data_IF_832946904340
#
_entry.id   IF_832946904340
#
_cell.length_a   1.000
_cell.length_b   1.000
_cell.length_c   1.000
_cell.angle_alpha   90.00
_cell.angle_beta   90.00
_cell.angle_gamma   90.00
#
_symmetry.space_group_name_H-M   'P 1'
#
loop_
_entity.id
_entity.type
_entity.pdbx_description
1 polymer ?
#
# COMPACT_ATOMS: atom_id res chain seq x y z
N UNK A 1 -45.21 -1.12 -17.05
CA UNK A 1 -45.34 -2.09 -17.24
C UNK A 1 -44.34 -2.61 -18.70
N UNK A 2 -43.41 -3.68 -18.55
CA UNK A 2 -43.19 -4.00 -19.95
C UNK A 2 -44.37 -4.40 -20.74
N UNK A 3 -44.11 -3.84 -21.89
CA UNK A 3 -45.59 -4.35 -23.16
C UNK A 3 -44.90 -5.17 -23.36
N UNK A 4 -43.96 -6.39 -23.43
CA UNK A 4 -43.32 -7.49 -24.47
C UNK A 4 -42.54 -8.12 -22.95
N UNK A 5 -42.75 -9.81 -23.05
CA UNK A 5 -41.80 -10.59 -22.21
C UNK A 5 -40.57 -10.80 -23.93
N UNK A 6 -39.31 -10.49 -23.66
CA UNK A 6 -38.49 -11.35 -24.49
C UNK A 6 -37.44 -12.61 -23.82
N UNK A 7 -37.43 -13.92 -24.79
CA UNK A 7 -36.82 -14.82 -24.15
C UNK A 7 -35.44 -14.43 -24.92
N UNK A 8 -34.17 -15.61 -24.23
CA UNK A 8 -33.24 -14.98 -24.20
C UNK A 8 -32.39 -16.41 -24.92
N UNK A 9 -32.98 -17.80 -24.51
CA UNK A 9 -32.60 -19.27 -24.98
C UNK A 9 -33.58 -19.80 -25.42
N UNK A 10 -34.97 -19.38 -25.23
CA UNK A 10 -35.96 -19.87 -25.98
C UNK A 10 -36.10 -19.30 -27.58
N UNK A 11 -36.06 -20.35 -28.43
CA UNK A 11 -35.90 -19.47 -30.35
C UNK A 11 -37.07 -18.83 -30.77
N UNK A 12 -37.21 -18.19 -30.87
CA UNK A 12 -38.64 -17.22 -31.72
C UNK A 12 -38.95 -17.89 -33.13
N UNK A 13 -38.11 -18.72 -33.30
CA UNK A 13 -38.52 -19.97 -34.68
C UNK A 13 -38.77 -21.44 -34.59
N UNK A 14 -38.76 -21.86 -33.20
CA UNK A 14 -39.29 -22.96 -32.58
C UNK A 14 -40.70 -23.56 -32.69
N UNK A 15 -40.91 -24.77 -33.52
CA UNK A 15 -41.89 -24.78 -33.56
C UNK A 15 -42.67 -25.95 -33.74
N UNK A 16 -42.07 -26.62 -32.62
CA UNK A 16 -41.87 -28.14 -31.78
C UNK A 16 -43.07 -27.76 -30.86
N UNK A 17 -44.35 -28.14 -30.60
CA UNK A 17 -45.21 -27.71 -29.74
C UNK A 17 -44.29 -28.25 -28.36
N UNK A 18 -44.75 -27.97 -27.46
CA UNK A 18 -44.14 -27.74 -26.19
C UNK A 18 -44.07 -26.90 -24.74
N UNK A 19 -43.68 -27.37 -23.78
CA UNK A 19 -43.58 -26.22 -22.62
C UNK A 19 -41.94 -26.04 -22.59
N UNK A 20 -42.10 -24.52 -22.75
CA UNK A 20 -40.54 -23.98 -22.68
C UNK A 20 -40.20 -22.72 -21.68
N UNK A 21 -39.60 -23.23 -20.55
CA UNK A 21 -39.60 -22.31 -19.41
C UNK A 21 -37.96 -22.04 -19.83
N UNK A 22 -37.70 -20.86 -19.33
CA UNK A 22 -35.99 -20.24 -19.13
C UNK A 22 -36.14 -19.75 -17.91
N UNK A 23 -34.58 -19.19 -17.41
CA UNK A 23 -34.21 -18.81 -16.07
C UNK A 23 -33.67 -17.31 -16.64
N UNK A 24 -34.37 -16.69 -16.13
CA UNK A 24 -33.75 -15.31 -16.05
C UNK A 24 -33.36 -14.72 -15.19
N UNK A 25 -31.90 -15.53 -15.50
CA UNK A 25 -31.07 -14.34 -13.71
C UNK A 25 -30.62 -12.80 -14.25
N UNK A 26 -30.63 -12.00 -15.28
CA UNK A 26 -31.21 -11.03 -15.22
C UNK A 26 -30.90 -9.83 -14.25
N UNK A 27 -32.19 -10.26 -13.19
CA UNK A 27 -32.28 -9.49 -12.08
C UNK A 27 -31.66 -10.50 -10.79
N UNK A 28 -31.17 -11.15 -11.09
CA UNK A 28 -30.89 -11.98 -9.46
C UNK A 28 -29.76 -11.55 -9.06
N UNK A 29 -28.79 -10.41 -9.41
CA UNK A 29 -28.32 -9.84 -8.62
C UNK A 29 -28.81 -8.33 -8.61
N UNK A 30 -29.04 -7.30 -7.57
CA UNK A 30 -29.25 -5.93 -7.65
C UNK A 30 -28.93 -4.88 -6.39
N UNK A 31 -27.50 -5.62 -5.54
CA UNK A 31 -26.73 -5.01 -4.73
C UNK A 31 -25.94 -4.69 -5.09
N UNK A 32 -24.56 -3.63 -4.30
CA UNK A 32 -23.68 -3.24 -5.12
C UNK A 32 -22.61 -4.68 -4.96
N UNK A 33 -21.64 -4.24 -5.85
CA UNK A 33 -20.44 -5.28 -5.93
C UNK A 33 -20.41 -5.33 -4.42
N UNK A 34 -19.10 -6.32 -3.50
CA UNK A 34 -18.78 -6.28 -2.54
C UNK A 34 -17.12 -5.62 -3.18
N UNK A 35 -16.47 -5.50 -1.96
CA UNK A 35 -15.19 -4.37 -1.93
C UNK A 35 -14.35 -5.30 -1.70
N UNK A 36 -13.51 -6.42 -1.88
CA UNK A 36 -12.42 -6.84 -0.70
C UNK A 36 -11.19 -6.34 -1.49
N UNK A 37 -10.32 -6.03 -0.15
CA UNK A 37 -9.06 -5.32 -1.17
C UNK A 37 -7.89 -6.47 -0.49
N UNK A 38 -7.62 -6.94 -2.20
CA UNK A 38 -6.63 -7.37 -2.51
C UNK A 38 -4.90 -6.72 -2.50
N UNK A 39 -3.71 -7.07 -1.80
CA UNK A 39 -2.72 -6.33 -1.69
C UNK A 39 -1.52 -6.87 -2.49
N UNK A 40 -0.64 -6.89 -3.85
CA UNK A 40 0.64 -7.01 -3.52
C UNK A 40 1.57 -6.46 -3.05
N UNK A 41 2.28 -7.46 -2.84
CA UNK A 41 3.73 -6.58 -2.23
C UNK A 41 4.33 -7.04 -2.93
N UNK A 42 5.66 -6.16 -3.43
CA UNK A 42 6.87 -6.84 -4.01
C UNK A 42 8.12 -6.35 -2.77
N UNK A 43 9.03 -7.63 -2.91
CA UNK A 43 9.93 -7.15 -1.45
C UNK A 43 11.39 -7.94 -2.50
N UNK A 44 12.51 -8.09 -2.14
CA UNK A 44 13.59 -8.23 -2.56
C UNK A 44 13.44 -9.64 -1.48
N UNK A 45 13.70 -10.70 -2.19
CA UNK A 45 14.28 -11.75 -1.79
C UNK A 45 15.24 -12.59 -1.43
N UNK A 46 15.70 -13.35 -0.12
CA UNK A 46 16.89 -14.15 -0.41
C UNK A 46 17.50 -15.08 -1.32
N UNK A 47 18.36 -15.85 -1.69
CA UNK A 47 19.32 -16.97 -2.64
C UNK A 47 18.95 -17.94 -1.65
N UNK A 48 18.29 -17.96 -0.14
CA UNK A 48 18.15 -19.00 0.65
C UNK A 48 16.59 -19.62 0.51
N UNK A 49 15.99 -18.16 -0.13
CA UNK A 49 14.54 -18.70 -0.56
C UNK A 49 14.14 -19.99 -1.23
N UNK A 50 13.35 -20.76 -1.26
CA UNK A 50 12.81 -21.82 -2.22
C UNK A 50 11.58 -21.35 -3.40
N UNK A 51 11.24 -20.31 -3.18
CA UNK A 51 10.79 -19.40 -3.95
C UNK A 51 11.17 -19.40 -5.32
N UNK A 52 10.66 -19.39 -6.43
CA UNK A 52 11.11 -18.81 -8.11
C UNK A 52 11.06 -17.60 -7.80
N UNK A 53 12.12 -16.65 -8.26
CA UNK A 53 11.90 -15.67 -8.33
C UNK A 53 10.94 -14.62 -9.30
N UNK A 54 10.13 -13.27 -9.00
CA UNK A 54 9.21 -12.90 -10.09
C UNK A 54 8.25 -13.68 -10.59
N UNK A 55 7.63 -14.54 -9.39
CA UNK A 55 6.34 -15.48 -9.51
C UNK A 55 5.71 -15.31 -8.57
N UNK A 56 4.19 -14.77 -8.83
CA UNK A 56 3.38 -14.25 -7.61
C UNK A 56 3.26 -15.38 -6.90
N UNK A 57 2.78 -15.48 -5.14
CA UNK A 57 2.56 -16.56 -4.81
C UNK A 57 1.58 -15.80 -3.38
N UNK A 58 0.18 -16.32 -3.29
CA UNK A 58 -0.65 -15.98 -2.28
C UNK A 58 0.29 -16.61 -0.66
N UNK A 59 0.44 -15.95 0.54
CA UNK A 59 0.59 -16.08 1.48
C UNK A 59 -0.32 -15.79 3.12
N UNK A 60 -0.62 -16.79 3.59
CA UNK A 60 -1.05 -17.15 5.22
C UNK A 60 -0.55 -16.32 6.26
N UNK A 61 0.86 -16.38 6.14
CA UNK A 61 1.71 -15.97 7.38
C UNK A 61 3.45 -15.85 7.40
N UNK A 62 3.22 -15.21 8.30
CA UNK A 62 5.16 -14.73 7.76
C UNK A 62 5.91 -15.70 7.87
N UNK A 63 5.79 -16.96 8.57
CA UNK A 63 6.31 -18.65 8.69
C UNK A 63 6.61 -18.88 7.46
N UNK A 64 5.74 -19.16 6.73
CA UNK A 64 5.65 -18.91 5.27
C UNK A 64 6.19 -18.37 4.29
N UNK A 65 6.58 -17.24 4.87
CA UNK A 65 7.03 -16.13 3.83
C UNK A 65 8.44 -16.44 3.79
N UNK A 66 8.96 -17.13 5.66
CA UNK A 66 10.46 -17.25 5.50
C UNK A 66 10.90 -18.26 5.26
N UNK A 67 9.94 -19.10 4.82
CA UNK A 67 10.60 -20.54 4.21
C UNK A 67 10.24 -20.34 2.32
N UNK A 68 9.80 -19.86 2.13
CA UNK A 68 9.73 -19.48 0.64
C UNK A 68 10.62 -18.38 0.09
N UNK A 69 10.99 -17.20 0.79
CA UNK A 69 11.47 -16.01 0.29
C UNK A 69 13.14 -15.93 0.97
N UNK A 70 13.44 -17.05 1.91
CA UNK A 70 14.49 -16.69 3.10
C UNK A 70 14.04 -16.14 4.39
N UNK A 71 14.75 -16.56 5.16
CA UNK A 71 14.66 -15.97 6.64
C UNK A 71 15.18 -14.70 6.57
N UNK A 72 14.42 -13.91 7.67
CA UNK A 72 15.37 -12.46 7.13
C UNK A 72 15.02 -11.63 6.36
N UNK A 73 14.45 -12.42 5.09
CA UNK A 73 14.42 -11.54 3.72
C UNK A 73 13.58 -9.89 4.03
N UNK A 74 13.36 -9.49 3.36
CA UNK A 74 12.75 -8.25 3.56
C UNK A 74 11.19 -8.53 3.26
N UNK A 75 10.82 -9.55 2.04
CA UNK A 75 9.53 -10.40 1.66
C UNK A 75 8.97 -10.52 3.25
N UNK A 76 10.03 -11.37 3.93
CA UNK A 76 9.35 -11.65 5.45
C UNK A 76 9.21 -10.87 6.40
N UNK A 77 9.71 -10.28 6.46
CA UNK A 77 9.63 -8.80 7.04
C UNK A 77 8.28 -7.82 6.91
N UNK A 78 8.33 -7.34 5.59
CA UNK A 78 6.72 -6.75 5.17
C UNK A 78 5.39 -7.62 5.37
N UNK A 79 5.94 -8.65 4.81
CA UNK A 79 4.42 -10.19 5.26
C UNK A 79 3.99 -10.06 7.10
N UNK A 80 4.98 -9.92 7.59
CA UNK A 80 4.87 -9.73 9.24
C UNK A 80 4.53 -9.11 9.54
N UNK A 81 4.38 -7.57 9.14
CA UNK A 81 4.07 -6.30 8.90
C UNK A 81 2.97 -6.00 8.66
N UNK A 82 2.45 -6.87 7.42
CA UNK A 82 0.97 -6.37 6.73
C UNK A 82 0.28 -7.43 7.52
N UNK A 83 -0.12 -8.75 8.21
CA UNK A 83 -0.79 -9.38 8.89
C UNK A 83 -0.65 -9.00 10.07
N UNK A 84 0.12 -8.36 11.20
CA UNK A 84 -0.27 -7.48 12.41
C UNK A 84 -1.28 -6.92 12.25
N UNK A 85 -1.45 -5.77 10.64
CA UNK A 85 -2.32 -4.59 11.01
C UNK A 85 -3.48 -5.39 9.97
N UNK A 86 -3.12 -6.22 9.37
CA UNK A 86 -5.09 -7.03 8.75
C UNK A 86 -4.65 -8.77 8.85
N UNK A 87 -4.84 -9.23 9.64
CA UNK A 87 -4.59 -11.04 9.78
C UNK A 87 -5.46 -11.80 8.69
N UNK A 88 -6.44 -11.22 8.22
CA UNK A 88 -7.28 -11.93 6.95
C UNK A 88 -6.82 -11.20 5.96
N UNK A 89 -5.98 -10.18 5.32
CA UNK A 89 -5.60 -9.84 3.81
C UNK A 89 -5.31 -10.87 3.37
N UNK A 90 -5.98 -10.88 1.98
CA UNK A 90 -5.57 -11.19 0.87
C UNK A 90 -4.23 -10.59 0.14
N UNK A 91 -2.82 -11.08 0.63
CA UNK A 91 -1.70 -11.17 0.62
C UNK A 91 -1.04 -11.56 -0.38
N UNK A 92 -1.26 -11.20 -1.80
CA UNK A 92 0.18 -11.85 -2.78
C UNK A 92 1.87 -11.59 -2.68
N UNK A 93 2.10 -11.94 -3.04
CA UNK A 93 4.00 -11.35 -2.54
C UNK A 93 4.47 -11.85 -3.74
N UNK A 94 5.60 -11.13 -4.63
CA UNK A 94 6.60 -11.41 -5.94
C UNK A 94 7.96 -10.92 -4.74
N UNK A 95 8.75 -11.89 -4.96
CA UNK A 95 10.34 -11.99 -4.41
C UNK A 95 10.83 -11.10 -5.62
N UNK A 96 11.75 -10.48 -5.18
CA UNK A 96 12.12 -9.57 -6.51
C UNK A 96 13.75 -10.49 -6.06
N UNK A 97 14.58 -10.66 -7.15
CA UNK A 97 16.12 -10.89 -6.83
C UNK A 97 16.97 -9.60 -6.78
N UNK A 98 18.07 -9.36 -6.36
CA UNK A 98 19.20 -8.71 -6.02
C UNK A 98 19.71 -8.18 -7.56
N UNK A 99 19.32 -6.67 -7.92
CA UNK A 99 19.70 -6.30 -8.97
C UNK A 99 21.40 -6.70 -9.30
N UNK A 100 22.18 -6.70 -10.14
CA UNK A 100 23.03 -7.77 -11.12
C UNK A 100 24.11 -6.98 -10.43
N UNK A 101 24.24 -5.29 -10.46
CA UNK A 101 24.92 -4.90 -9.71
C UNK A 101 24.71 -4.37 -8.17
N UNK A 102 23.82 -4.55 -7.68
CA UNK A 102 23.41 -4.43 -6.46
C UNK A 102 24.64 -4.07 -5.38
N UNK A 103 24.75 -3.69 -4.50
CA UNK A 103 25.87 -3.72 -3.55
C UNK A 103 25.14 -3.79 -1.83
N UNK A 104 25.67 -5.03 -1.17
CA UNK A 104 24.86 -5.01 0.02
C UNK A 104 25.39 -3.94 0.79
N UNK A 105 24.80 -3.19 1.72
CA UNK A 105 25.05 -2.49 2.86
C UNK A 105 25.70 -2.89 4.22
N UNK A 106 26.79 -1.84 4.80
CA UNK A 106 27.65 -2.39 5.65
C UNK A 106 27.43 -1.69 6.91
N UNK A 107 27.71 -1.75 8.37
CA UNK A 107 27.68 -1.49 9.30
C UNK A 107 28.47 -2.27 10.25
N UNK A 108 28.41 -1.58 11.65
CA UNK A 108 29.66 -2.31 12.38
C UNK A 108 29.14 -1.84 14.30
N UNK A 109 29.50 -2.48 15.63
CA UNK A 109 29.40 -2.30 16.52
C UNK A 109 30.56 -2.26 16.91
N UNK A 110 30.96 -1.36 17.48
CA UNK A 110 32.62 -1.89 18.12
C UNK A 110 32.50 -1.68 19.10
N UNK A 111 33.16 -2.70 20.25
CA UNK A 111 32.76 -2.97 21.51
C UNK A 111 34.59 -2.79 21.76
N UNK A 112 34.38 -1.53 23.24
CA UNK A 112 36.01 -2.00 23.54
C UNK A 112 35.70 -2.30 25.52
N UNK A 113 36.85 -2.34 26.03
CA UNK A 113 36.53 -2.69 27.32
C UNK A 113 37.12 -4.14 28.07
N UNK A 114 36.65 -4.26 28.77
CA UNK A 114 36.33 -5.59 29.68
C UNK A 114 35.12 -5.73 30.70
N UNK A 115 34.41 -6.49 30.58
CA UNK A 115 32.81 -6.60 31.21
C UNK A 115 33.08 -6.47 32.64
N UNK A 116 32.71 -5.36 33.35
CA UNK A 116 33.52 -5.14 34.69
C UNK A 116 32.13 -5.95 35.73
N UNK A 117 31.13 -5.89 35.68
CA UNK A 117 29.82 -6.41 36.23
C UNK A 117 29.35 -7.46 34.92
N UNK A 118 28.46 -8.47 35.35
CA UNK A 118 27.67 -9.04 34.64
C UNK A 118 26.51 -8.22 34.66
N UNK A 119 25.96 -8.64 33.15
CA UNK A 119 24.68 -7.36 33.02
C UNK A 119 24.40 -8.15 31.59
N UNK A 120 23.19 -7.00 30.86
CA UNK A 120 22.71 -7.46 29.34
C UNK A 120 23.36 -6.51 28.68
N UNK A 121 23.86 -6.80 27.39
CA UNK A 121 24.21 -6.25 26.27
C UNK A 121 23.41 -6.50 25.45
N UNK A 122 22.71 -5.15 24.01
CA UNK A 122 21.64 -5.60 23.33
C UNK A 122 21.78 -4.40 21.91
N UNK A 123 21.96 -4.83 20.89
CA UNK A 123 21.85 -4.05 19.78
C UNK A 123 20.79 -4.62 19.15
N UNK A 124 20.02 -3.21 18.63
CA UNK A 124 19.14 -2.93 18.07
C UNK A 124 19.07 -2.62 16.67
N UNK A 125 18.46 -3.83 15.44
CA UNK A 125 18.65 -4.11 14.27
C UNK A 125 17.47 -3.44 13.91
N UNK A 126 16.93 -2.53 12.83
CA UNK A 126 15.65 -2.04 12.18
C UNK A 126 14.16 -1.97 13.46
N UNK A 127 14.94 -1.61 14.15
CA UNK A 127 13.85 -1.49 15.44
C UNK A 127 13.76 -3.05 16.19
N UNK A 128 14.52 -4.01 16.07
CA UNK A 128 14.44 -5.22 16.51
C UNK A 128 15.77 -5.21 17.81
N UNK A 129 15.70 -5.53 19.22
CA UNK A 129 16.47 -5.16 20.18
C UNK A 129 16.69 -6.97 20.26
N UNK A 130 17.87 -7.05 20.12
CA UNK A 130 18.93 -8.60 20.33
C UNK A 130 19.98 -8.29 21.37
N UNK A 131 19.31 -9.07 22.46
CA UNK A 131 20.04 -8.76 23.91
C UNK A 131 21.10 -10.24 24.14
N UNK A 132 21.95 -10.22 24.60
CA UNK A 132 22.75 -10.96 25.57
C UNK A 132 23.14 -10.72 26.73
N UNK A 133 24.01 -11.77 27.32
CA UNK A 133 24.10 -12.23 28.71
C UNK A 133 25.74 -12.26 28.71
N UNK A 134 26.49 -11.12 29.41
CA UNK A 134 27.87 -11.21 29.65
C UNK A 134 28.18 -11.12 30.95
N UNK A 135 29.38 -11.80 31.59
CA UNK A 135 29.73 -12.38 32.89
C UNK A 135 30.71 -11.53 33.18
N UNK A 136 31.00 -10.85 34.05
CA UNK A 136 32.26 -10.55 34.54
C UNK A 136 33.71 -10.79 33.99
N UNK A 137 34.33 -9.71 33.85
CA UNK A 137 35.69 -10.18 33.28
C UNK A 137 35.70 -11.13 31.85
N UNK A 138 34.59 -10.75 31.12
CA UNK A 138 34.54 -10.95 30.04
C UNK A 138 34.88 -10.53 28.64
N UNK A 139 35.93 -10.25 28.12
CA UNK A 139 36.38 -9.49 27.06
C UNK A 139 35.42 -9.26 25.91
N UNK A 140 35.63 -7.80 25.27
CA UNK A 140 34.98 -7.55 24.03
C UNK A 140 34.43 -8.45 22.93
N UNK A 141 35.74 -9.32 22.75
CA UNK A 141 35.46 -10.06 21.01
C UNK A 141 34.64 -11.35 21.99
N UNK A 142 34.86 -11.84 23.07
CA UNK A 142 33.47 -13.15 23.35
C UNK A 142 32.08 -12.20 23.62
N UNK A 143 32.29 -11.46 23.67
CA UNK A 143 30.72 -10.50 23.95
C UNK A 143 29.90 -10.55 22.58
N UNK A 144 31.37 -9.92 21.39
CA UNK A 144 31.13 -9.87 20.07
C UNK A 144 30.46 -11.28 19.34
N UNK A 145 31.31 -12.36 19.65
CA UNK A 145 30.82 -13.44 19.23
C UNK A 145 29.38 -13.81 19.67
N UNK A 146 29.13 -13.36 20.95
CA UNK A 146 27.81 -13.86 21.02
C UNK A 146 26.87 -13.52 20.94
N UNK A 147 26.54 -12.31 20.60
CA UNK A 147 26.11 -11.14 19.51
C UNK A 147 25.94 -11.63 18.09
N UNK A 148 26.87 -12.01 17.69
CA UNK A 148 27.49 -12.45 16.25
C UNK A 148 25.91 -13.56 16.23
N UNK A 149 26.52 -14.42 17.04
CA UNK A 149 25.82 -16.28 17.27
C UNK A 149 23.76 -15.46 17.01
N UNK A 150 23.65 -14.91 18.06
CA UNK A 150 22.20 -14.25 18.38
C UNK A 150 21.63 -13.17 17.23
N UNK A 151 22.49 -12.73 16.51
CA UNK A 151 21.97 -11.80 16.03
C UNK A 151 21.42 -12.91 14.42
N UNK A 152 22.57 -13.99 13.88
CA UNK A 152 22.38 -14.69 13.16
C UNK A 152 21.18 -15.88 13.25
N UNK A 153 21.03 -15.95 14.48
CA UNK A 153 19.85 -17.05 14.78
C UNK A 153 18.41 -16.03 14.81
N UNK A 154 18.56 -14.82 14.79
CA UNK A 154 17.34 -13.71 14.77
C UNK A 154 16.70 -13.60 13.23
N UNK A 155 15.10 -13.56 12.81
CA UNK A 155 15.53 -13.10 11.75
C UNK A 155 14.96 -11.93 11.67
N UNK A 156 16.44 -11.48 11.13
CA UNK A 156 16.59 -9.93 10.67
C UNK A 156 16.95 -9.38 9.16
N UNK A 157 17.25 -8.44 8.79
CA UNK A 157 17.90 -7.83 7.18
C UNK A 157 19.41 -8.34 7.05
N UNK A 158 19.75 -8.41 8.44
CA UNK A 158 21.25 -8.51 8.56
C UNK A 158 22.30 -10.04 8.48
N UNK A 159 23.21 -10.09 8.53
CA UNK A 159 24.27 -10.96 8.78
C UNK A 159 24.91 -10.23 9.82
N UNK A 160 25.60 -11.19 10.51
CA UNK A 160 26.96 -10.65 11.66
C UNK A 160 27.57 -11.64 11.92
N UNK A 161 29.19 -11.02 11.44
CA UNK A 161 30.26 -11.34 11.55
C UNK A 161 31.07 -10.94 12.44
N UNK A 162 31.66 -11.66 13.51
CA UNK A 162 32.46 -11.42 14.49
C UNK A 162 34.14 -11.48 14.12
N UNK A 163 34.21 -9.70 14.17
CA UNK A 163 35.97 -9.28 14.32
C UNK A 163 36.62 -8.90 15.99
N UNK A 164 37.70 -9.07 15.77
CA UNK A 164 38.66 -8.60 17.34
C UNK A 164 37.93 -7.50 17.65
N UNK A 165 37.05 -7.64 18.68
CA UNK A 165 36.47 -6.08 19.22
C UNK A 165 35.28 -5.68 18.63
N UNK A 166 35.01 -6.09 17.37
CA UNK A 166 34.42 -5.29 16.09
C UNK A 166 33.17 -6.21 15.92
N UNK A 167 31.76 -6.16 15.80
CA UNK A 167 30.82 -6.71 15.24
C UNK A 167 30.30 -6.15 13.58
N UNK A 168 30.86 -6.83 13.07
CA UNK A 168 30.43 -6.21 11.37
C UNK A 168 28.98 -7.03 10.86
N UNK A 169 28.31 -6.05 10.31
CA UNK A 169 26.67 -6.67 9.99
C UNK A 169 26.62 -6.29 9.01
N UNK A 170 26.54 -6.86 7.26
CA UNK A 170 25.99 -6.77 6.38
C UNK A 170 24.89 -7.01 5.94
N UNK A 171 24.17 -6.53 5.37
CA UNK A 171 22.90 -6.70 4.50
C UNK A 171 22.26 -7.91 4.15
N UNK A 172 21.47 -8.38 4.28
CA UNK A 172 21.32 -9.64 3.39
C UNK A 172 21.07 -9.56 2.21
N UNK A 173 20.01 -8.86 1.55
CA UNK A 173 19.69 -7.98 -0.09
C UNK A 173 20.75 -6.98 -0.20
N UNK A 174 21.01 -6.97 -1.42
CA UNK A 174 21.88 -5.94 -1.50
C UNK A 174 21.04 -4.76 -2.16
N UNK A 175 21.56 -3.46 -2.27
CA UNK A 175 20.34 -2.35 -2.61
C UNK A 175 20.46 -1.72 -1.73
N UNK A 176 20.56 0.23 -1.81
CA UNK A 176 20.60 1.06 -1.22
C UNK A 176 19.21 0.54 -0.04
N UNK A 177 18.16 -0.07 -0.02
CA UNK A 177 17.08 -0.34 1.07
C UNK A 177 18.03 -0.59 2.31
N UNK A 178 19.13 -1.63 2.19
CA UNK A 178 20.48 -1.85 3.29
C UNK A 178 20.48 -1.05 4.18
N UNK A 179 20.72 0.88 3.57
CA UNK A 179 20.97 1.91 3.74
C UNK A 179 20.13 2.51 4.90
N UNK A 180 19.03 1.90 5.00
CA UNK A 180 17.83 1.99 5.71
C UNK A 180 17.63 0.82 7.05
N UNK A 181 18.66 0.14 7.34
CA UNK A 181 18.68 -0.47 8.54
C UNK A 181 19.25 0.34 9.48
N UNK A 182 18.09 1.06 10.74
CA UNK A 182 18.75 1.56 11.83
C UNK A 182 19.55 0.27 12.85
N UNK A 183 20.53 0.61 13.40
CA UNK A 183 21.46 1.01 14.53
C UNK A 183 21.44 1.37 15.42
N UNK A 184 20.97 0.65 16.70
CA UNK A 184 21.48 1.25 17.79
C UNK A 184 22.09 0.10 19.41
N UNK A 185 22.78 0.77 20.29
CA UNK A 185 23.29 -0.33 20.55
C UNK A 185 23.02 0.02 22.44
N UNK A 186 22.75 -0.73 23.26
CA UNK A 186 22.73 -0.25 24.78
C UNK A 186 23.46 -1.29 25.48
N UNK A 187 24.82 -1.08 26.04
CA UNK A 187 25.87 -1.29 26.95
C UNK A 187 25.57 -1.97 28.59
N UNK A 188 24.06 -1.41 28.90
CA UNK A 188 23.99 -1.53 30.46
C UNK A 188 24.85 -1.31 31.31
N UNK A 189 24.99 -1.76 32.49
CA UNK A 189 25.91 -1.51 33.56
C UNK A 189 27.18 -2.46 33.36
N UNK A 190 27.18 -2.75 32.21
CA UNK A 190 28.68 -3.39 31.87
C UNK A 190 29.89 -2.85 31.58
N UNK A 191 30.29 -2.18 31.91
CA UNK A 191 31.24 -0.82 32.17
C UNK A 191 31.96 -1.29 30.52
N UNK A 192 31.39 -1.86 29.25
CA UNK A 192 31.71 -1.08 28.17
C UNK A 192 31.47 0.04 27.22
N UNK A 193 32.39 0.29 26.23
CA UNK A 193 32.20 1.32 25.15
C UNK A 193 31.55 0.64 24.16
N UNK A 194 30.26 0.69 23.62
CA UNK A 194 29.61 0.67 22.34
C UNK A 194 29.24 2.00 21.83
N UNK A 195 30.13 1.77 20.19
CA UNK A 195 30.08 2.93 19.03
C UNK A 195 29.75 1.75 17.86
N UNK A 196 28.96 2.75 17.21
CA UNK A 196 27.92 1.94 15.86
C UNK A 196 28.82 2.94 14.83
N UNK A 197 28.66 2.03 13.40
CA UNK A 197 28.74 2.44 12.32
C UNK A 197 27.94 2.50 11.63
N UNK A 198 26.52 3.18 11.12
CA UNK A 198 25.80 3.11 10.50
C UNK A 198 26.24 2.41 9.07
N UNK A 199 24.53 1.86 8.84
CA UNK A 199 24.66 0.72 7.72
C UNK A 199 24.69 2.10 6.69
N UNK A 200 25.87 1.93 5.41
CA UNK A 200 26.06 2.50 4.64
C UNK A 200 26.49 1.79 3.40
N UNK A 201 26.71 2.60 1.95
CA UNK A 201 27.23 1.83 0.61
C UNK A 201 26.70 0.60 -0.16
N UNK A 202 24.91 0.60 0.32
CA UNK A 202 24.00 -0.03 -0.44
C UNK A 202 23.99 0.57 -1.80
N UNK A 203 23.83 -0.03 -2.56
CA UNK A 203 23.75 0.87 -4.12
C UNK A 203 22.71 -0.22 -4.81
N UNK A 204 22.59 0.38 -5.83
CA UNK A 204 21.46 -0.13 -7.10
C UNK A 204 20.19 -1.29 -6.03
N UNK A 205 19.18 -0.94 -6.08
CA UNK A 205 18.03 -1.66 -5.41
C UNK A 205 17.30 -2.55 -6.56
N UNK A 206 17.15 -3.65 -6.05
CA UNK A 206 16.23 -4.62 -7.14
C UNK A 206 15.20 -3.56 -8.15
N UNK A 207 15.13 -4.47 -9.07
CA UNK A 207 13.71 -3.37 -10.19
C UNK A 207 12.23 -4.19 -9.89
N UNK A 208 11.57 -3.33 -9.58
CA UNK A 208 10.21 -3.49 -10.03
C UNK A 208 9.53 -4.21 -10.97
N UNK A 209 9.81 -3.60 -12.23
CA UNK A 209 9.44 -3.32 -13.48
C UNK A 209 9.15 -4.79 -13.95
N UNK A 210 9.90 -5.43 -13.87
CA UNK A 210 9.64 -7.51 -14.20
C UNK A 210 8.54 -8.03 -13.32
N UNK A 211 8.89 -7.58 -12.31
CA UNK A 211 7.58 -8.22 -11.17
C UNK A 211 6.41 -7.60 -11.65
N UNK A 212 6.47 -6.94 -11.69
CA UNK A 212 4.92 -5.50 -11.83
C UNK A 212 4.13 -6.35 -13.69
N UNK A 213 5.36 -6.68 -14.88
CA UNK A 213 4.81 -7.67 -16.17
C UNK A 213 4.22 -8.49 -15.57
N UNK A 214 4.61 -9.32 -14.70
CA UNK A 214 3.94 -10.57 -14.72
C UNK A 214 2.69 -10.42 -13.39
N UNK A 215 2.04 -9.70 -13.21
CA UNK A 215 1.12 -9.59 -12.66
C UNK A 215 -0.38 -8.41 -13.62
N UNK A 216 0.68 -8.06 -14.57
CA UNK A 216 -0.30 -6.79 -14.84
C UNK A 216 -1.95 -7.31 -15.46
N UNK A 217 -1.84 -8.68 -15.69
CA UNK A 217 -3.53 -9.55 -15.91
C UNK A 217 -3.98 -9.63 -14.80
N UNK A 218 -3.80 -9.38 -13.98
CA UNK A 218 -4.21 -9.40 -12.02
C UNK A 218 -4.66 -8.55 -11.74
N UNK A 219 -6.00 -8.28 -11.11
CA UNK A 219 -6.52 -7.35 -10.88
C UNK A 219 -6.23 -7.45 -9.24
N UNK A 220 -4.99 -6.38 -8.85
CA UNK A 220 -4.63 -6.02 -7.07
C UNK A 220 -5.18 -4.52 -6.81
N UNK A 221 -6.21 -4.68 -5.80
CA UNK A 221 -6.73 -2.83 -5.29
C UNK A 221 -5.06 -2.34 -4.55
N UNK A 222 -4.14 -2.59 -3.91
CA UNK A 222 -3.34 -1.99 -3.56
C UNK A 222 -1.86 -2.79 -3.93
N UNK A 223 -0.89 -1.73 -4.32
CA UNK A 223 0.82 -2.27 -4.80
C UNK A 223 1.72 -1.79 -3.87
N UNK A 224 2.27 -2.54 -3.22
CA UNK A 224 3.10 -1.73 -2.28
C UNK A 224 4.85 -2.15 -3.08
N UNK A 225 5.57 -1.31 -3.21
CA UNK A 225 6.57 -0.98 -3.17
C UNK A 225 7.28 -1.09 -1.59
N UNK A 226 8.45 -1.42 -1.84
CA UNK A 226 9.34 -1.43 -0.53
C UNK A 226 10.58 -0.35 -0.65
N UNK A 227 10.62 0.09 -1.91
CA UNK A 227 11.65 1.18 -1.74
C UNK A 227 11.60 2.05 -1.62
N UNK A 228 12.09 3.07 -1.79
CA UNK A 228 11.89 4.87 -0.98
C UNK A 228 13.24 5.48 -2.51
N UNK A 229 13.46 5.29 -3.48
CA UNK A 229 14.24 5.58 -4.84
C UNK A 229 13.17 6.02 -5.67
N UNK A 230 13.69 6.59 -6.63
CA UNK A 230 12.61 7.45 -7.74
C UNK A 230 12.62 6.76 -8.93
N UNK A 231 13.36 5.65 -9.37
CA UNK A 231 13.24 4.88 -10.15
C UNK A 231 12.15 3.66 -10.20
N UNK A 232 12.11 3.22 -9.07
CA UNK A 232 11.02 2.07 -8.69
C UNK A 232 9.64 2.70 -8.13
N UNK A 233 9.60 4.01 -8.04
CA UNK A 233 8.59 4.85 -7.72
C UNK A 233 7.88 4.87 -8.87
N UNK A 234 8.74 5.60 -10.35
CA UNK A 234 8.32 5.95 -11.31
C UNK A 234 7.73 4.70 -11.99
N UNK A 235 8.38 3.53 -11.82
CA UNK A 235 7.75 1.92 -12.16
C UNK A 235 6.45 1.73 -12.21
N UNK A 236 6.47 1.65 -10.37
CA UNK A 236 4.98 1.89 -10.23
C UNK A 236 4.46 2.80 -10.81
N UNK A 237 4.13 4.05 -10.39
CA UNK A 237 3.30 4.82 -11.30
C UNK A 237 2.72 4.63 -12.81
N UNK A 238 3.72 4.03 -13.47
CA UNK A 238 3.89 3.35 -15.20
C UNK A 238 3.20 2.83 -15.01
N UNK A 239 3.37 1.54 -14.37
CA UNK A 239 2.49 0.37 -14.42
C UNK A 239 1.17 0.30 -13.77
N UNK A 240 0.68 1.43 -12.34
CA UNK A 240 -0.87 1.64 -12.01
C UNK A 240 -1.58 2.53 -13.54
N UNK A 241 -0.95 3.20 -14.02
CA UNK A 241 -1.71 4.22 -15.22
C UNK A 241 -1.85 3.36 -16.17
N UNK A 242 -1.07 2.17 -16.04
CA UNK A 242 -1.41 1.40 -17.55
C UNK A 242 -2.49 0.25 -16.70
N UNK A 243 -2.67 -0.40 -16.00
CA UNK A 243 -3.53 -1.23 -15.61
C UNK A 243 -4.74 -0.66 -15.04
N UNK A 244 -5.02 0.69 -14.76
CA UNK A 244 -6.20 1.63 -14.44
C UNK A 244 -6.66 2.37 -15.60
N UNK A 245 -6.39 2.42 -16.50
CA UNK A 245 -6.97 3.09 -18.14
C UNK A 245 -7.99 2.78 -17.68
N UNK A 246 -9.18 3.36 -19.14
CA UNK A 246 -10.19 3.47 -19.23
C UNK A 246 -10.58 1.69 -20.08
N UNK A 247 -9.52 1.53 -20.65
CA UNK A 247 -9.76 0.26 -21.15
C UNK A 247 -9.47 -0.74 -20.34
N UNK A 248 -8.62 -0.63 -19.70
CA UNK A 248 -8.01 -2.24 -18.90
C UNK A 248 -8.50 -1.91 -17.82
N UNK A 249 -9.19 -1.11 -16.59
CA UNK A 249 -10.00 -1.02 -16.13
C UNK A 249 -9.54 -1.53 -14.16
N UNK A 250 -8.52 -2.00 -14.36
CA UNK A 250 -7.85 -2.52 -13.14
C UNK A 250 -7.53 -1.78 -12.16
N UNK A 251 -8.56 -0.67 -11.62
CA UNK A 251 -8.25 0.33 -10.96
C UNK A 251 -7.56 0.02 -9.55
N UNK A 252 -6.19 0.47 -9.00
CA UNK A 252 -5.50 0.25 -8.52
C UNK A 252 -4.74 1.49 -7.55
N UNK A 253 -4.18 1.60 -6.57
CA UNK A 253 -3.55 2.43 -5.85
C UNK A 253 -1.95 1.88 -5.30
N UNK A 254 -0.89 2.49 -5.75
CA UNK A 254 0.92 2.53 -4.89
C UNK A 254 0.73 2.82 -3.54
N UNK A 255 1.84 2.31 -3.02
CA UNK A 255 1.79 2.78 -1.53
C UNK A 255 3.38 2.71 -1.60
N UNK A 256 3.91 3.66 -1.00
CA UNK A 256 5.35 3.81 -0.71
C UNK A 256 5.17 4.42 0.63
N UNK A 257 6.71 4.59 1.17
CA UNK A 257 7.09 5.28 2.48
C UNK A 257 8.60 6.02 2.21
N UNK A 258 8.60 7.51 3.22
CA UNK A 258 9.44 7.80 3.86
C UNK A 258 9.47 8.07 5.04
N UNK A 259 11.26 7.88 5.12
CA UNK A 259 10.68 8.03 6.98
C UNK A 259 12.22 8.92 7.51
N UNK A 260 12.48 9.53 6.27
CA UNK A 260 13.80 10.92 6.23
C UNK A 260 13.12 12.59 6.57
N UNK A 261 13.35 12.96 6.31
CA UNK A 261 12.92 14.70 6.58
C UNK A 261 11.62 15.11 5.72
N UNK A 262 10.62 15.66 6.13
CA UNK A 262 10.18 16.31 5.01
C UNK A 262 10.45 16.63 3.70
N UNK A 263 11.53 17.59 3.90
CA UNK A 263 11.77 17.85 2.51
C UNK A 263 12.40 16.62 1.30
N UNK A 264 13.27 15.96 1.78
CA UNK A 264 13.55 14.43 1.49
C UNK A 264 12.39 13.99 0.80
N UNK A 265 11.46 13.49 1.51
CA UNK A 265 9.59 13.11 1.17
C UNK A 265 9.37 13.93 -0.13
N UNK A 266 9.30 15.15 0.26
CA UNK A 266 8.89 16.21 -0.92
C UNK A 266 9.40 16.24 -2.05
N UNK A 267 10.57 16.26 -2.06
CA UNK A 267 11.43 15.97 -3.33
C UNK A 267 11.28 14.85 -4.09
N UNK A 268 10.76 14.06 -3.55
CA UNK A 268 10.28 11.80 -4.15
C UNK A 268 9.09 12.35 -4.35
N UNK A 269 7.67 12.65 -4.05
CA UNK A 269 6.83 12.78 -4.15
C UNK A 269 6.54 13.66 -5.41
N UNK A 270 7.24 15.10 -5.40
CA UNK A 270 7.36 15.94 -6.41
C UNK A 270 7.53 15.39 -7.66
N UNK A 271 8.38 14.24 -7.94
CA UNK A 271 8.86 13.24 -8.89
C UNK A 271 7.44 12.70 -9.48
N UNK A 272 6.61 12.30 -9.12
CA UNK A 272 5.58 11.51 -9.09
C UNK A 272 4.57 12.01 -9.48
N UNK A 273 4.12 12.82 -8.92
CA UNK A 273 2.66 13.82 -8.57
C UNK A 273 1.81 13.17 -9.49
N UNK A 274 1.39 11.88 -9.03
CA UNK A 274 0.86 10.65 -9.36
C UNK A 274 -0.53 10.77 -8.27
N UNK A 275 -1.83 10.74 -8.78
CA UNK A 275 -3.02 10.91 -7.66
C UNK A 275 -3.75 9.52 -7.46
N UNK A 276 -2.69 8.51 -7.89
CA UNK A 276 -2.41 7.03 -7.71
C UNK A 276 -2.03 6.82 -6.79
N UNK A 277 -0.79 7.28 -6.14
CA UNK A 277 0.05 7.25 -5.52
C UNK A 277 -0.02 7.92 -4.12
N UNK A 278 0.26 6.96 -2.56
CA UNK A 278 0.39 7.63 -1.64
C UNK A 278 1.23 7.10 -0.66
N UNK A 279 2.27 8.31 -0.57
CA UNK A 279 3.70 8.02 0.21
C UNK A 279 2.95 8.46 1.90
N UNK A 280 3.43 7.23 2.58
CA UNK A 280 3.45 7.53 3.94
C UNK A 280 4.94 7.85 4.62
N UNK A 281 4.81 9.11 5.48
CA UNK A 281 5.93 9.89 6.04
C UNK A 281 5.99 9.59 7.32
N UNK A 282 7.16 8.98 7.86
CA UNK A 282 7.32 8.67 9.48
C UNK A 282 8.29 9.00 9.67
N UNK A 283 8.81 10.27 10.29
CA UNK A 283 10.11 11.06 10.47
C UNK A 283 10.98 10.31 11.70
N UNK A 284 12.09 9.69 11.34
CA UNK A 284 13.25 9.16 12.38
C UNK A 284 12.40 8.08 12.55
N UNK A 285 11.61 7.20 11.75
CA UNK A 285 11.45 6.15 12.52
C UNK A 285 12.46 5.24 12.54
N UNK A 286 12.71 4.05 12.92
CA UNK A 286 13.37 3.17 13.16
C UNK A 286 13.21 1.67 11.97
N UNK A 287 12.04 1.64 11.53
CA UNK A 287 11.74 0.84 10.59
C UNK A 287 12.22 1.63 9.30
N UNK A 288 12.45 0.53 8.39
CA UNK A 288 12.69 0.84 6.72
C UNK A 288 11.16 1.09 5.82
N UNK A 289 11.33 2.02 5.17
CA UNK A 289 10.42 2.56 4.17
C UNK A 289 8.98 1.09 3.89
N UNK A 290 10.09 -0.13 3.22
CA UNK A 290 8.95 -1.01 3.21
C UNK A 290 8.39 -1.69 4.06
N UNK A 291 8.55 -1.66 5.38
CA UNK A 291 7.75 -1.70 6.44
C UNK A 291 7.01 -1.31 6.70
N UNK A 292 7.10 0.58 7.01
CA UNK A 292 6.38 1.45 7.11
C UNK A 292 5.20 1.20 5.70
N UNK A 293 5.61 1.24 4.54
CA UNK A 293 4.53 0.73 3.55
C UNK A 293 3.64 -0.29 3.30
N UNK A 294 4.32 -1.54 3.74
CA UNK A 294 3.58 -2.79 4.45
C UNK A 294 2.02 -2.59 5.27
N UNK A 295 2.72 -2.13 6.32
CA UNK A 295 1.50 -1.24 7.50
C UNK A 295 0.99 -1.23 6.74
N UNK A 296 1.29 0.69 6.39
CA UNK A 296 0.27 1.36 5.97
C UNK A 296 -1.00 1.00 5.10
N UNK A 297 -0.31 0.18 3.42
CA UNK A 297 -1.39 -1.35 3.14
C UNK A 297 -2.12 -1.72 3.56
N UNK A 298 -1.39 -1.92 4.44
CA UNK A 298 -2.34 -3.35 5.22
C UNK A 298 -3.77 -2.58 5.79
N UNK A 299 -3.21 -1.61 6.38
CA UNK A 299 -4.33 -0.32 7.18
C UNK A 299 -5.33 0.00 5.68
N UNK A 300 -4.92 0.40 4.68
CA UNK A 300 -5.61 1.08 3.60
C UNK A 300 -6.59 -0.37 3.23
N UNK A 301 -5.90 -1.53 3.24
CA UNK A 301 -7.00 -2.60 2.24
C UNK A 301 -7.88 -3.33 4.04
N UNK A 302 -7.89 -2.84 4.73
CA UNK A 302 -8.63 -3.38 6.48
C UNK A 302 -10.55 -2.13 5.85
N UNK A 303 -9.79 -1.04 5.59
CA UNK A 303 -11.04 -0.33 5.23
C UNK A 303 -11.58 -0.89 3.88
N UNK A 304 -12.87 -1.46 3.82
CA UNK A 304 -13.13 -1.57 2.56
C UNK A 304 -14.09 -0.71 2.09
N UNK A 305 -15.14 0.37 2.62
CA UNK A 305 -15.12 1.62 2.44
C UNK A 305 -14.27 2.46 1.55
N UNK A 306 -14.73 2.57 0.20
CA UNK A 306 -13.55 3.41 -0.28
C UNK A 306 -13.62 4.47 -0.34
N UNK A 307 -14.62 5.36 0.31
CA UNK A 307 -15.10 6.82 0.68
C UNK A 307 -14.90 7.18 2.28
N UNK A 308 -14.74 6.31 2.55
CA UNK A 308 -14.03 6.61 4.40
C UNK A 308 -13.06 7.22 4.50
N UNK A 309 -12.82 8.37 5.28
CA UNK A 309 -11.17 8.41 5.96
C UNK A 309 -10.93 7.74 6.86
N UNK A 310 -9.64 7.85 6.24
CA UNK A 310 -8.42 6.88 7.12
C UNK A 310 -7.53 7.34 8.21
N UNK A 311 -8.40 8.54 8.79
CA UNK A 311 -7.75 9.47 9.88
C UNK A 311 -7.69 8.67 11.31
N UNK A 312 -6.94 8.70 12.17
CA UNK A 312 -6.74 8.07 13.33
C UNK A 312 -6.36 6.50 13.39
N UNK A 313 -6.68 5.96 12.27
CA UNK A 313 -5.80 4.65 11.83
C UNK A 313 -4.72 4.38 12.40
N UNK A 314 -4.90 3.01 13.14
CA UNK A 314 -3.20 2.93 13.74
C UNK A 314 -2.59 1.67 13.04
N UNK A 315 -1.30 2.22 12.45
CA UNK A 315 -0.46 1.22 12.28
C UNK A 315 0.78 0.77 12.96
N UNK A 316 0.04 -0.49 13.67
CA UNK A 316 0.26 -1.33 14.58
C UNK A 316 2.06 -1.95 14.10
N UNK A 317 2.66 -2.19 15.18
CA UNK A 317 4.38 -2.86 15.02
C UNK A 317 5.33 -2.39 14.80
N UNK A 318 5.39 -0.60 14.38
CA UNK A 318 5.85 0.46 13.98
C UNK A 318 6.31 0.83 15.45
N UNK A 319 7.67 1.30 15.89
CA UNK A 319 8.17 1.71 17.14
C UNK A 319 8.18 3.19 17.16
N UNK A 320 7.64 3.94 18.50
CA UNK A 320 7.62 5.01 18.76
C UNK A 320 8.70 5.98 18.49
N UNK A 321 8.84 6.84 17.96
CA UNK A 321 10.22 7.71 17.59
C UNK A 321 10.32 8.66 19.26
N UNK A 322 11.52 8.77 18.81
CA UNK A 322 11.61 9.91 20.54
C UNK A 322 10.80 11.09 19.78
N UNK A 323 10.20 11.56 21.02
CA UNK A 323 9.66 13.29 20.74
C UNK A 323 10.20 14.50 19.71
N UNK A 324 11.39 14.66 20.26
CA UNK A 324 12.28 15.55 19.49
C UNK A 324 11.94 15.23 18.00
N UNK A 325 11.61 13.79 17.65
CA UNK A 325 11.23 13.67 15.96
C UNK A 325 9.91 13.79 15.52
N UNK A 326 8.78 13.92 16.43
CA UNK A 326 7.68 14.18 16.46
C UNK A 326 7.15 15.67 15.62
N UNK A 327 6.76 15.56 14.35
CA UNK A 327 6.41 16.79 13.60
C UNK A 327 5.53 17.76 14.04
N UNK A 328 5.48 19.32 13.93
CA UNK A 328 4.76 19.84 14.35
C UNK A 328 3.90 20.31 13.52
N UNK A 329 2.16 21.13 14.17
CA UNK A 329 1.38 21.05 13.05
C UNK A 329 1.74 21.76 11.73
N UNK A 330 2.73 22.83 11.50
CA UNK A 330 2.78 23.26 10.38
C UNK A 330 3.70 22.27 9.55
N UNK A 331 4.56 21.88 9.93
CA UNK A 331 5.23 20.81 9.23
C UNK A 331 4.70 19.67 8.77
N UNK A 332 3.71 18.92 9.52
CA UNK A 332 2.87 18.14 9.05
C UNK A 332 1.81 18.83 7.91
N UNK A 333 1.62 20.06 8.07
CA UNK A 333 0.67 20.88 7.22
C UNK A 333 1.28 21.13 5.71
N UNK A 334 2.26 21.36 5.92
CA UNK A 334 3.17 21.61 4.62
C UNK A 334 3.37 20.20 4.02
N UNK A 335 3.85 18.88 4.76
CA UNK A 335 3.57 17.33 4.43
C UNK A 335 2.64 17.63 3.41
N UNK A 336 1.78 17.25 3.78
CA UNK A 336 0.19 17.55 3.10
C UNK A 336 0.20 17.94 1.87
N UNK A 337 0.60 19.14 2.25
CA UNK A 337 0.75 20.09 0.52
C UNK A 337 1.39 19.44 -0.22
N UNK A 338 2.58 19.12 0.06
CA UNK A 338 3.59 18.16 -0.87
C UNK A 338 3.32 16.93 -1.10
N UNK A 339 2.14 16.11 -1.16
CA UNK A 339 1.80 14.91 -0.84
C UNK A 339 2.10 13.79 -0.33
N UNK A 340 2.74 13.99 0.88
CA UNK A 340 3.22 13.04 2.15
C UNK A 340 1.70 12.89 3.53
N UNK A 341 1.24 11.70 3.33
CA UNK A 341 0.78 11.06 4.39
C UNK A 341 1.52 11.02 5.64
N UNK A 342 1.02 12.24 6.82
CA UNK A 342 1.94 12.32 7.93
C UNK A 342 1.58 10.93 8.82
N UNK A 343 2.31 10.02 9.37
CA UNK A 343 1.88 9.36 9.87
C UNK A 343 2.34 9.82 11.74
N UNK A 344 1.79 10.30 12.77
CA UNK A 344 2.06 10.75 13.77
C UNK A 344 1.61 9.96 15.04
N UNK A 345 2.33 10.37 15.75
CA UNK A 345 2.27 9.57 17.63
C UNK A 345 1.14 10.27 18.56
N UNK A 346 0.11 9.74 18.41
CA UNK A 346 -0.89 9.97 19.38
C UNK A 346 -1.35 9.09 20.69
N UNK A 347 -1.63 9.18 21.95
CA UNK A 347 -1.59 8.30 22.91
C UNK A 347 -0.67 6.90 22.90
N UNK A 348 0.58 6.99 22.41
CA UNK A 348 1.29 5.81 22.69
C UNK A 348 1.14 5.11 21.11
N UNK A 349 0.73 5.48 20.24
CA UNK A 349 0.11 4.84 18.66
C UNK A 349 0.71 6.14 17.85
N UNK A 350 1.29 4.69 16.69
CA UNK A 350 1.20 5.98 15.38
C UNK A 350 0.01 5.66 14.32
N UNK A 351 -0.41 6.37 14.11
CA UNK A 351 -1.58 6.82 13.66
C UNK A 351 -1.34 7.26 12.35
N UNK A 352 -2.77 7.01 10.75
CA UNK A 352 -3.01 8.32 9.55
C UNK A 352 -3.14 9.38 10.21
N UNK A 353 -2.66 10.52 9.85
CA UNK A 353 -3.04 11.93 10.36
C UNK A 353 -4.05 12.88 9.00
N UNK A 354 -3.90 12.27 7.67
CA UNK A 354 -4.60 12.03 6.96
C UNK A 354 -3.91 11.43 5.12
N UNK A 355 -4.80 10.34 4.76
CA UNK A 355 -4.05 9.80 3.53
C UNK A 355 -4.12 10.62 2.52
N UNK A 356 -2.96 10.84 1.91
CA UNK A 356 -3.34 11.46 0.62
C UNK A 356 -2.52 10.76 -0.43
N UNK A 357 -2.64 11.36 -1.94
CA UNK A 357 -1.83 10.90 -3.10
C UNK A 357 -0.70 12.07 -2.87
N UNK A 358 0.35 11.58 -3.81
CA UNK A 358 1.64 12.26 -4.58
C UNK A 358 1.38 13.48 -5.19
N UNK A 359 -0.08 13.74 -5.52
CA UNK A 359 -0.86 14.63 -6.53
C UNK A 359 -1.16 16.17 -6.13
N UNK A 360 -0.78 17.01 -6.38
CA UNK A 360 -0.82 18.18 -5.62
C UNK A 360 -1.23 19.11 -6.97
N UNK A 361 -0.45 18.79 -8.44
CA UNK A 361 -0.50 20.01 -9.23
C UNK A 361 -0.88 19.83 -10.44
N UNK A 362 -1.47 20.01 -10.98
CA UNK A 362 -2.10 20.16 -12.77
C UNK A 362 -1.16 19.96 -13.00
N UNK A 363 -1.15 19.40 -14.58
CA UNK A 363 0.01 19.53 -15.74
C UNK A 363 -0.25 20.72 -16.33
N UNK A 364 -0.74 21.86 -15.78
CA UNK A 364 -0.37 23.23 -15.97
C UNK A 364 0.34 23.94 -14.94
N UNK A 365 1.02 22.93 -14.03
CA UNK A 365 1.75 23.21 -12.82
C UNK A 365 1.07 24.38 -11.80
N UNK A 366 -0.95 23.96 -11.69
CA UNK A 366 -1.02 25.04 -10.97
C UNK A 366 -1.78 24.04 -9.88
N UNK A 367 -1.83 24.35 -8.50
CA UNK A 367 -2.18 23.78 -7.17
C UNK A 367 -3.28 22.95 -7.70
N UNK A 368 -3.54 22.02 -7.45
CA UNK A 368 -5.14 21.16 -8.11
C UNK A 368 -5.54 19.64 -6.69
N UNK A 369 -6.52 19.73 -6.31
CA UNK A 369 -7.09 19.21 -4.85
C UNK A 369 -7.74 18.11 -5.33
N UNK A 370 -8.02 18.39 -6.67
CA UNK A 370 -8.80 16.79 -7.48
C UNK A 370 -8.68 15.47 -6.51
N UNK A 371 -7.56 15.16 -7.25
CA UNK A 371 -6.99 14.12 -6.27
C UNK A 371 -6.14 13.69 -5.25
N UNK A 372 -5.74 14.87 -4.55
CA UNK A 372 -5.55 14.84 -3.56
C UNK A 372 -5.99 13.48 -2.32
N UNK A 373 -6.93 13.28 -1.94
CA UNK A 373 -7.51 12.63 -0.85
C UNK A 373 -7.31 11.23 -1.48
N UNK A 374 -6.80 10.49 -1.31
CA UNK A 374 -6.61 8.61 -1.92
C UNK A 374 -8.13 8.24 -1.59
N UNK A 375 -8.87 9.00 -1.30
CA UNK A 375 -10.71 8.29 -1.42
C UNK A 375 -11.39 8.18 -2.18
N UNK A 376 -10.36 9.44 -2.86
CA UNK A 376 -11.05 10.07 -3.79
C UNK A 376 -10.79 9.14 -5.07
N UNK A 377 -9.82 8.82 -5.42
CA UNK A 377 -9.80 7.87 -6.54
C UNK A 377 -10.25 6.39 -6.50
N UNK A 378 -10.15 5.96 -4.87
CA UNK A 378 -10.90 4.23 -4.58
C UNK A 378 -12.18 4.27 -4.54
N UNK A 379 -12.72 5.73 -4.52
CA UNK A 379 -14.25 5.51 -4.53
C UNK A 379 -14.73 6.10 -6.38
N UNK A 380 -14.04 6.59 -7.07
CA UNK A 380 -14.03 6.58 -8.23
C UNK A 380 -13.68 5.04 -8.95
N UNK A 381 -13.02 4.32 -9.05
CA UNK A 381 -12.73 3.06 -9.14
C UNK A 381 -13.56 1.68 -8.88
N UNK A 382 -14.19 2.11 -7.83
CA UNK A 382 -15.86 1.57 -7.41
C UNK A 382 -16.70 1.61 -7.55
N UNK A 383 -16.97 3.08 -7.91
CA UNK A 383 -17.97 3.78 -8.58
C UNK A 383 -18.17 3.04 -10.11
N UNK A 384 -16.65 2.70 -11.01
CA UNK A 384 -17.02 2.22 -12.09
C UNK A 384 -16.86 1.15 -11.99
N UNK A 385 -16.46 -0.06 -11.55
CA UNK A 385 -16.10 -1.20 -11.10
C UNK A 385 -17.99 -1.88 -11.27
N UNK A 386 -18.91 -0.91 -9.81
CA UNK A 386 -20.34 -0.95 -9.76
C UNK A 386 -21.50 -0.96 -11.04
N UNK A 387 -20.90 0.10 -12.17
CA UNK A 387 -21.62 0.19 -13.17
C UNK A 387 -21.12 -0.29 -14.53
N UNK A 388 -20.11 -0.99 -14.20
CA UNK A 388 -19.63 -1.63 -15.17
C UNK A 388 -20.11 -3.26 -14.88
N UNK A 389 -20.29 -3.94 -13.95
CA UNK A 389 -20.84 -5.02 -13.67
C UNK A 389 -22.40 -5.11 -13.88
N UNK A 390 -23.04 -3.88 -13.38
CA UNK A 390 -24.47 -3.87 -13.34
C UNK A 390 -24.54 -3.78 -15.40
N UNK A 391 -23.87 -3.02 -16.28
CA UNK A 391 -24.10 -2.96 -17.54
C UNK A 391 -23.92 -4.39 -17.87
N UNK A 392 -22.84 -4.93 -17.72
CA UNK A 392 -22.69 -6.34 -18.14
C UNK A 392 -23.82 -7.65 -17.97
N UNK A 393 -23.86 -7.44 -16.83
CA UNK A 393 -25.05 -8.29 -15.89
C UNK A 393 -26.54 -7.88 -16.80
N UNK A 394 -26.84 -7.07 -16.89
CA UNK A 394 -28.48 -6.54 -17.68
C UNK A 394 -28.42 -6.20 -18.84
N UNK A 395 -27.01 -6.04 -20.00
CA UNK A 395 -27.59 -5.91 -21.37
C UNK A 395 -26.26 -6.65 -22.16
N UNK A 396 -25.97 -8.12 -21.96
CA UNK A 396 -24.85 -8.64 -22.41
C UNK A 396 -25.16 -8.85 -23.86
N UNK A 397 -26.40 -9.23 -24.52
CA UNK A 397 -26.52 -9.46 -25.94
C UNK A 397 -27.79 -8.63 -26.29
N UNK A 398 -28.13 -7.74 -25.74
CA UNK A 398 -28.93 -6.84 -25.99
C UNK A 398 -29.11 -5.82 -27.34
N UNK A 399 -29.51 -6.01 -28.08
CA UNK A 399 -29.89 -5.08 -29.82
C UNK A 399 -30.18 -3.77 -29.17
N UNK A 400 -29.12 -2.94 -29.49
CA UNK A 400 -29.12 -1.38 -29.92
C UNK A 400 -30.42 -1.15 -30.29
N UNK A 401 -31.46 -1.00 -29.40
CA UNK A 401 -32.69 0.28 -30.19
C UNK A 401 -32.65 1.78 -29.29
N UNK A 402 -33.82 2.59 -29.66
CA UNK A 402 -34.13 3.91 -29.35
C UNK A 402 -34.72 3.18 -27.40
N UNK A 403 -35.57 2.15 -27.99
CA UNK A 403 -35.95 1.70 -26.35
C UNK A 403 -34.96 1.00 -25.29
N UNK A 404 -33.25 0.97 -25.78
CA UNK A 404 -32.52 0.65 -24.87
C UNK A 404 -32.33 1.85 -24.04
N UNK A 405 -31.97 2.66 -24.62
CA UNK A 405 -31.11 3.69 -23.99
C UNK A 405 -31.70 4.27 -22.68
N UNK A 406 -33.06 4.74 -22.42
CA UNK A 406 -33.76 4.72 -21.31
C UNK A 406 -33.15 3.77 -20.10
N UNK A 407 -33.11 2.89 -20.71
CA UNK A 407 -33.10 1.33 -19.66
C UNK A 407 -31.66 1.24 -19.20
N UNK A 408 -30.25 1.42 -20.32
CA UNK A 408 -29.39 1.97 -19.76
C UNK A 408 -29.35 3.14 -18.70
N UNK A 409 -29.68 4.31 -19.11
CA UNK A 409 -29.86 5.21 -17.93
C UNK A 409 -30.36 5.16 -16.68
N UNK A 410 -31.79 4.58 -17.12
CA UNK A 410 -32.36 3.84 -15.59
C UNK A 410 -31.28 2.77 -14.79
N UNK A 411 -30.73 2.14 -15.28
CA UNK A 411 -29.70 1.48 -14.66
C UNK A 411 -28.37 1.93 -14.13
N UNK A 412 -27.86 2.73 -15.11
CA UNK A 412 -26.72 3.30 -14.49
C UNK A 412 -27.65 4.69 -13.09
N UNK A 413 -28.62 5.21 -13.20
CA UNK A 413 -29.03 6.10 -12.06
C UNK A 413 -29.52 4.54 -10.91
N UNK A 414 -29.71 3.63 -11.24
CA UNK A 414 -30.21 3.35 -10.23
C UNK A 414 -29.12 2.62 -8.96
N UNK A 415 -27.71 2.80 -9.80
CA UNK A 415 -26.44 2.24 -9.37
C UNK A 415 -25.60 3.56 -8.27
N UNK A 416 -25.89 4.83 -9.31
CA UNK A 416 -25.84 5.82 -9.01
C UNK A 416 -26.90 5.73 -7.39
N UNK A 417 -27.80 5.69 -7.20
CA UNK A 417 -28.88 5.80 -6.35
C UNK A 417 -28.58 5.25 -4.93
N UNK A 418 -28.04 3.96 -5.27
CA UNK A 418 -27.92 2.56 -4.67
C UNK A 418 -26.39 3.19 -3.53
N UNK A 419 -25.31 3.77 -4.77
CA UNK A 419 -24.31 4.47 -3.70
C UNK A 419 -24.30 5.72 -2.95
N UNK A 420 -25.41 6.34 -3.43
CA UNK A 420 -26.14 7.31 -2.78
C UNK A 420 -26.47 7.26 -1.42
N UNK A 421 -27.31 5.95 -1.27
CA UNK A 421 -27.53 5.22 -0.21
C UNK A 421 -26.66 5.00 1.03
N UNK A 422 -25.52 4.45 0.20
CA UNK A 422 -24.24 3.51 1.39
C UNK A 422 -23.40 4.55 1.18
N UNK A 423 -23.37 5.89 1.04
CA UNK A 423 -22.47 7.24 1.49
C UNK A 423 -21.23 7.05 0.81
N UNK A 424 -21.17 6.73 -0.15
CA UNK A 424 -20.51 6.67 -1.14
C UNK A 424 -19.82 7.74 -1.98
N UNK A 425 -21.28 8.12 -2.85
CA UNK A 425 -21.03 9.18 -3.23
C UNK A 425 -22.16 10.08 -2.90
N UNK A 426 -22.87 11.92 -3.38
CA UNK A 426 -23.44 12.16 -2.58
C UNK A 426 -24.64 12.92 -3.64
N UNK A 427 -25.36 13.11 -3.54
CA UNK A 427 -26.24 14.14 -4.50
C UNK A 427 -26.59 13.64 -6.14
N UNK A 428 -26.51 12.07 -5.78
CA UNK A 428 -27.23 11.38 -7.42
C UNK A 428 -28.39 11.73 -7.82
N UNK A 429 -29.24 11.68 -6.92
CA UNK A 429 -30.64 12.48 -7.31
C UNK A 429 -30.79 14.02 -8.02
N UNK A 430 -30.02 14.87 -7.36
CA UNK A 430 -29.82 16.06 -7.96
C UNK A 430 -28.73 16.12 -8.71
N UNK A 431 -27.59 15.22 -9.08
CA UNK A 431 -27.05 15.61 -10.82
C UNK A 431 -27.49 14.35 -11.43
N UNK A 432 -29.19 13.89 -11.35
CA UNK A 432 -29.69 12.98 -12.85
C UNK A 432 -29.76 13.78 -13.62
N UNK A 433 -29.81 15.08 -13.49
CA UNK A 433 -29.92 15.56 -14.96
C UNK A 433 -28.67 15.83 -15.29
N UNK A 434 -27.39 15.43 -15.16
CA UNK A 434 -26.11 15.62 -15.98
C UNK A 434 -25.47 14.05 -16.24
N UNK A 435 -26.32 12.83 -15.80
CA UNK A 435 -26.37 11.56 -16.41
C UNK A 435 -26.53 11.89 -17.89
N UNK A 436 -26.08 11.66 -18.62
CA UNK A 436 -26.50 11.95 -20.20
C UNK A 436 -26.27 10.98 -20.82
N UNK A 437 -26.87 9.76 -21.65
CA UNK A 437 -26.55 8.48 -22.29
C UNK A 437 -27.34 8.58 -23.91
N UNK A 438 -26.21 8.93 -24.74
CA UNK A 438 -26.82 9.02 -26.33
C UNK A 438 -26.05 7.70 -27.05
N UNK A 439 -26.72 7.77 -28.24
CA UNK A 439 -26.17 7.01 -29.31
C UNK A 439 -24.79 7.73 -29.62
N UNK A 440 -23.38 7.43 -30.68
CA UNK A 440 -22.62 7.98 -31.12
C UNK A 440 -23.00 8.19 -32.16
N UNK A 441 -22.36 9.56 -32.93
CA UNK A 441 -22.28 10.13 -33.77
C UNK A 441 -21.63 9.71 -35.15
N UNK A 442 -20.83 8.95 -34.90
CA UNK A 442 -19.60 8.31 -35.49
C UNK A 442 -19.41 6.39 -35.71
N UNK A 443 -20.14 6.12 -34.49
CA UNK A 443 -20.63 4.61 -34.50
C UNK A 443 -22.18 4.23 -34.11
N UNK A 444 -22.54 3.67 -35.11
CA UNK A 444 -24.28 3.19 -35.24
C UNK A 444 -24.28 2.35 -34.03
N UNK A 445 -23.27 1.37 -33.50
CA UNK A 445 -22.96 0.22 -32.88
C UNK A 445 -23.11 0.43 -31.11
N UNK A 446 -22.75 2.00 -31.21
CA UNK A 446 -22.00 2.16 -29.66
C UNK A 446 -23.25 3.42 -28.78
N UNK A 447 -23.28 3.25 -27.61
CA UNK A 447 -23.49 4.00 -27.03
C UNK A 447 -22.62 4.54 -25.90
N UNK A 448 -22.82 6.07 -25.97
CA UNK A 448 -22.07 6.81 -24.47
C UNK A 448 -22.70 7.28 -23.78
N UNK A 449 -22.11 7.23 -22.74
CA UNK A 449 -22.28 7.85 -21.43
C UNK A 449 -21.30 9.03 -20.74
N UNK A 450 -22.13 10.02 -20.02
CA UNK A 450 -21.11 10.55 -19.33
C UNK A 450 -22.11 10.62 -18.06
N UNK A 451 -21.24 10.52 -17.27
CA UNK A 451 -21.76 9.87 -15.33
C UNK A 451 -21.20 10.40 -14.50
N UNK A 452 -22.47 11.34 -13.75
CA UNK A 452 -21.91 12.35 -12.58
C UNK A 452 -21.72 11.36 -11.52
N UNK A 453 -20.05 11.22 -10.98
CA UNK A 453 -20.05 11.25 -9.79
C UNK A 453 -19.53 11.84 -8.87
N UNK A 454 -20.08 12.81 -7.93
CA UNK A 454 -20.01 13.04 -6.58
C UNK A 454 -19.53 12.87 -5.63
N UNK A 455 -18.80 12.37 -5.45
CA UNK A 455 -17.73 11.72 -4.06
C UNK A 455 -18.30 12.20 -3.02
N UNK A 456 -18.79 11.04 -2.32
CA UNK A 456 -18.59 11.75 -0.35
C UNK A 456 -17.12 12.30 -0.23
N UNK A 457 -17.15 13.26 0.43
CA UNK A 457 -15.72 13.93 1.03
C UNK A 457 -15.43 13.43 2.17
N UNK A 458 -13.74 13.52 2.75
CA UNK A 458 -13.75 13.14 4.30
C UNK A 458 -14.18 13.94 5.49
N UNK A 459 -14.45 14.21 6.45
CA UNK A 459 -14.60 15.37 7.24
C UNK A 459 -13.27 15.28 8.20
N UNK A 460 -12.50 16.23 7.46
CA UNK A 460 -10.87 16.05 7.54
C UNK A 460 -10.95 16.93 8.82
N UNK A 461 -11.53 18.32 8.60
CA UNK A 461 -11.82 19.32 9.66
C UNK A 461 -13.10 19.97 10.17
N UNK A 462 -13.17 20.04 11.60
CA UNK A 462 -14.01 20.58 12.21
C UNK A 462 -13.84 22.12 12.80
N UNK A 463 -14.79 23.59 12.16
CA UNK A 463 -14.29 24.25 12.41
C UNK A 463 -15.59 25.54 12.90
N UNK A 464 -15.34 25.97 13.95
CA UNK A 464 -16.41 26.32 14.88
C UNK A 464 -16.06 28.42 15.38
N UNK A 465 -16.82 28.64 15.92
CA UNK A 465 -16.56 30.05 16.30
C UNK A 465 -18.31 29.69 17.47
N UNK A 466 -17.60 30.23 18.56
CA UNK A 466 -18.21 30.19 19.71
C UNK A 466 -18.52 31.86 19.50
N UNK A 467 -19.66 32.35 19.83
CA UNK A 467 -20.17 33.76 19.87
C UNK A 467 -20.53 33.88 21.43
N UNK A 468 -20.11 34.55 22.00
CA UNK A 468 -20.89 34.92 23.50
C UNK A 468 -22.50 35.82 23.52
N UNK A 469 -22.97 35.14 23.78
CA UNK A 469 -24.20 35.76 24.45
C UNK A 469 -24.98 36.16 25.21
N UNK A 470 -24.35 37.58 25.77
CA UNK A 470 -24.77 37.81 27.37
C UNK A 470 -26.50 37.98 27.33
#
# INVERSE_FOLDING_TARGET
MAEYISFDTIPGSIRVPGQYIEFNTRNAVQGLPQNPQSVLLLAPMLASGTHEPLTPVQLFSDAQAGDLFGRGSWAQLMVRQAFNNNAYLDLTVIGLPDHSAGVAATGSLKIDGTAQTAASISITIGGVAVAVAVSANQSAAEAVEKLAAAVNAATLPVSATAEQGSLKLTARSKGAIGNEISLACDMGTSGFSGSITAMTNGAQNADIAAALDKVAGKHYHIIVSPFSDAANAKALSQHITQVSNAIEQRGCIGVIAQRGTMPQGASLTAQLNDGRITCAWYKGAAEACGIIAAGYAAVLAFEEDPARPLNTLEIKGLNITPDAQWPLFNECNNALYNGLTPLTVVAGKVQIMRAVSTYTKSAANVDDPALLDITTIRTLDYTRRAIKERIALRFPRDKLSDRLLPKVKSEILDVLLKLEQAEIIENAEANKGKLVVSRSLQDANRVNAAIPADVVNGLHVFAGRIDLIL
#
